data_IF_760434888868
#
_entry.id   IF_760434888868
#
_cell.length_a   1.000
_cell.length_b   1.000
_cell.length_c   1.000
_cell.angle_alpha   90.00
_cell.angle_beta   90.00
_cell.angle_gamma   90.00
#
_symmetry.space_group_name_H-M   'P 1'
#
loop_
_entity.id
_entity.type
_entity.pdbx_description
1 polymer ?
#
# COMPACT_ATOMS: atom_id res chain seq x y z
N UNK A 1 17.22 31.51 11.94
CA UNK A 1 16.01 30.97 11.60
C UNK A 1 15.98 30.43 9.96
N UNK A 2 15.77 29.18 10.51
CA UNK A 2 16.47 28.25 9.05
C UNK A 2 15.06 28.15 8.30
N UNK A 3 15.34 28.17 7.61
CA UNK A 3 14.23 28.06 6.04
C UNK A 3 13.52 26.60 6.24
N UNK A 4 11.68 26.19 6.50
CA UNK A 4 11.68 25.11 7.36
C UNK A 4 11.69 24.39 5.78
N UNK A 5 12.24 23.07 5.73
CA UNK A 5 11.88 21.96 5.13
C UNK A 5 11.00 21.36 4.93
N UNK A 6 9.91 22.13 4.04
CA UNK A 6 8.54 21.38 3.37
C UNK A 6 9.11 20.17 2.40
N UNK A 7 8.77 19.70 2.19
CA UNK A 7 8.31 19.03 1.13
C UNK A 7 8.06 20.14 -0.26
N UNK A 8 8.73 20.22 -1.40
CA UNK A 8 8.53 21.07 -2.28
C UNK A 8 7.29 20.91 -2.95
N UNK A 9 6.88 19.76 -3.56
CA UNK A 9 6.11 18.66 -3.78
C UNK A 9 4.62 19.25 -2.60
N UNK A 10 3.69 19.11 -3.17
CA UNK A 10 2.17 19.33 -3.18
C UNK A 10 1.33 18.21 -3.45
N UNK A 11 1.31 16.92 -1.91
CA UNK A 11 0.41 16.16 -2.45
C UNK A 11 -1.17 15.96 -2.13
N UNK A 12 -1.98 15.61 -2.94
CA UNK A 12 -3.26 15.63 -3.48
C UNK A 12 -3.99 14.59 -1.95
N UNK A 13 -5.29 14.61 -1.89
CA UNK A 13 -6.12 13.68 -1.23
C UNK A 13 -5.81 12.56 -1.86
N UNK A 14 -5.57 10.96 -1.86
CA UNK A 14 -5.38 9.95 -2.69
C UNK A 14 -6.96 9.33 -2.55
N UNK A 15 -7.48 9.79 -1.88
CA UNK A 15 -9.04 8.95 -2.09
C UNK A 15 -10.16 9.96 -1.49
N UNK A 16 -10.93 9.92 -2.22
CA UNK A 16 -12.43 10.21 -2.53
C UNK A 16 -12.99 10.84 -1.09
N UNK A 17 -13.67 11.67 -0.51
CA UNK A 17 -13.97 11.97 0.80
C UNK A 17 -12.98 12.40 2.02
N UNK A 18 -13.50 12.08 3.03
CA UNK A 18 -12.49 12.74 4.09
C UNK A 18 -11.24 12.05 4.99
N UNK A 19 -10.26 12.73 4.45
CA UNK A 19 -8.95 12.04 4.80
C UNK A 19 -9.16 11.09 6.06
N UNK A 20 -8.56 10.16 6.24
CA UNK A 20 -8.54 9.08 7.50
C UNK A 20 -7.47 8.20 7.48
N UNK A 21 -6.40 7.93 8.74
CA UNK A 21 -5.55 7.20 8.15
C UNK A 21 -5.00 5.78 7.55
N UNK A 22 -4.93 5.31 7.26
CA UNK A 22 -4.84 4.32 6.01
C UNK A 22 -4.94 3.19 7.23
N UNK A 23 -5.77 2.20 7.11
CA UNK A 23 -5.27 0.87 8.10
C UNK A 23 -4.35 0.19 7.77
N UNK A 24 -3.62 -0.91 8.52
CA UNK A 24 -2.77 -1.50 8.56
C UNK A 24 -2.89 -2.85 8.80
N UNK A 25 -2.26 -4.14 8.63
CA UNK A 25 -2.48 -5.33 8.91
C UNK A 25 -1.25 -5.53 8.97
N UNK A 26 -0.73 -6.30 10.54
CA UNK A 26 0.28 -6.43 11.53
C UNK A 26 0.99 -4.60 11.83
N UNK A 27 2.10 -4.92 12.17
CA UNK A 27 2.59 -3.31 12.11
C UNK A 27 3.04 -2.45 11.10
N UNK A 28 3.75 -3.38 9.54
CA UNK A 28 3.94 -2.78 9.06
C UNK A 28 3.57 -2.29 7.29
N UNK A 29 2.62 -3.24 7.18
CA UNK A 29 1.49 -3.75 5.72
C UNK A 29 0.32 -2.48 5.97
N UNK A 30 0.17 -1.98 4.89
CA UNK A 30 -1.27 -1.15 4.91
C UNK A 30 -2.17 -2.21 4.69
N UNK A 31 -3.40 -2.30 4.85
CA UNK A 31 -4.69 -3.42 4.99
C UNK A 31 -4.95 -3.18 3.63
N UNK A 32 -4.92 -4.38 2.52
CA UNK A 32 -5.78 -4.89 1.47
C UNK A 32 -6.83 -3.54 0.75
N UNK A 33 -7.90 -3.06 1.49
CA UNK A 33 -8.76 -2.11 1.61
C UNK A 33 -8.23 -0.97 1.32
N UNK A 34 -6.54 -0.87 1.81
CA UNK A 34 -6.37 0.87 1.16
C UNK A 34 -5.88 0.40 -0.01
N UNK A 35 -5.17 -0.63 -0.64
CA UNK A 35 -4.95 -0.78 -2.01
C UNK A 35 -6.48 -0.45 -3.23
N UNK A 36 -7.21 -1.65 -2.11
CA UNK A 36 -8.26 -1.75 -3.62
C UNK A 36 -8.80 -0.03 -3.19
N UNK A 37 -9.11 0.43 -2.38
CA UNK A 37 -9.81 2.00 -2.62
C UNK A 37 -8.69 2.86 -3.25
N UNK A 38 -7.89 2.37 -3.49
CA UNK A 38 -6.60 3.46 -4.58
C UNK A 38 -7.05 3.03 -5.55
N UNK A 39 -7.18 1.91 -6.06
CA UNK A 39 -7.61 1.11 -7.08
C UNK A 39 -9.34 1.65 -7.68
N UNK A 40 -9.58 2.57 -7.02
CA UNK A 40 -11.05 2.84 -7.06
C UNK A 40 -12.18 1.37 -6.99
N UNK A 41 -11.63 0.61 -6.04
CA UNK A 41 -12.42 -0.77 -5.59
C UNK A 41 -12.95 -0.36 -4.18
N UNK A 42 -14.33 0.19 -3.70
CA UNK A 42 -14.51 -0.24 -2.58
C UNK A 42 -15.92 -0.98 -2.24
N UNK A 43 -14.63 -2.01 -1.26
CA UNK A 43 -15.00 -3.05 -0.44
C UNK A 43 -16.77 -2.73 0.16
N UNK A 44 -17.07 -1.85 0.47
CA UNK A 44 -18.72 -1.63 0.84
C UNK A 44 -19.34 -1.60 -0.68
N UNK A 45 -19.35 -0.35 -1.18
CA UNK A 45 -19.78 -0.39 -2.26
C UNK A 45 -20.16 -1.72 -2.99
N UNK A 46 -19.30 -2.33 -3.27
CA UNK A 46 -18.71 -3.54 -4.25
C UNK A 46 -20.35 -4.42 -3.30
N UNK A 47 -20.14 -4.71 -2.01
CA UNK A 47 -20.87 -5.68 -0.96
C UNK A 47 -22.53 -5.53 -1.20
N UNK A 48 -22.48 -4.25 -1.20
CA UNK A 48 -23.89 -3.28 -1.51
C UNK A 48 -24.43 -3.66 -2.92
N UNK A 49 -23.68 -3.13 -3.68
CA UNK A 49 -24.47 -3.63 -5.28
C UNK A 49 -24.82 -5.04 -5.17
N UNK A 50 -24.37 -6.09 -4.47
CA UNK A 50 -24.61 -7.48 -4.50
C UNK A 50 -25.79 -7.63 -3.37
N UNK A 51 -26.30 -6.45 -3.00
CA UNK A 51 -27.40 -6.81 -1.92
C UNK A 51 -26.96 -7.41 -0.57
N UNK A 52 -25.57 -7.15 -0.25
CA UNK A 52 -25.02 -8.41 0.89
C UNK A 52 -24.32 -6.92 1.86
N UNK A 53 -25.35 -5.73 1.99
CA UNK A 53 -24.96 -4.88 2.94
C UNK A 53 -25.68 -5.45 4.51
N UNK A 54 -26.53 -6.17 3.74
CA UNK A 54 -27.05 -6.16 5.28
C UNK A 54 -26.03 -7.52 6.55
N UNK A 55 -25.78 -8.75 5.07
CA UNK A 55 -24.77 -9.51 6.37
C UNK A 55 -23.82 -8.99 6.72
N UNK A 56 -22.78 -7.82 5.96
CA UNK A 56 -21.89 -7.43 6.41
C UNK A 56 -22.18 -6.18 7.23
N UNK A 57 -23.13 -5.42 7.54
CA UNK A 57 -22.86 -4.99 8.50
C UNK A 57 -23.64 -5.63 10.14
N UNK A 58 -23.81 -6.68 9.66
CA UNK A 58 -24.33 -7.78 11.14
C UNK A 58 -22.60 -8.45 11.22
N UNK A 59 -21.54 -8.60 10.39
CA UNK A 59 -20.38 -9.12 10.44
C UNK A 59 -19.69 -8.09 11.54
N UNK A 60 -19.52 -6.88 10.76
CA UNK A 60 -19.00 -5.47 10.97
C UNK A 60 -19.31 -5.07 13.13
N UNK A 61 -20.36 -4.88 12.88
CA UNK A 61 -20.83 -4.73 14.41
C UNK A 61 -20.70 -5.77 14.56
N UNK A 62 -20.51 -7.53 14.37
CA UNK A 62 -19.99 -8.20 16.07
C UNK A 62 -18.71 -7.80 15.93
N UNK A 63 -17.63 -8.12 14.55
CA UNK A 63 -16.30 -7.71 15.10
C UNK A 63 -16.00 -6.27 15.71
N UNK A 64 -16.80 -5.36 15.63
CA UNK A 64 -16.64 -4.20 16.95
C UNK A 64 -16.82 -4.38 18.26
N UNK A 65 -17.45 -5.84 18.76
CA UNK A 65 -17.49 -6.27 20.05
C UNK A 65 -16.33 -6.24 20.71
N UNK A 66 -15.45 -5.81 22.18
CA UNK A 66 -14.64 -6.02 22.48
C UNK A 66 -14.46 -7.73 23.37
N UNK A 67 -15.36 -8.16 23.43
CA UNK A 67 -15.37 -9.91 23.92
C UNK A 67 -16.55 -10.25 22.67
N UNK A 68 -16.12 -10.82 22.20
CA UNK A 68 -16.34 -11.92 21.10
C UNK A 68 -16.92 -13.26 21.46
N UNK A 69 -18.29 -14.10 21.75
CA UNK A 69 -18.51 -15.22 21.85
C UNK A 69 -18.09 -15.90 20.61
N UNK A 70 -17.55 -16.60 20.52
CA UNK A 70 -16.45 -17.76 19.29
C UNK A 70 -17.47 -18.73 18.52
N UNK A 71 -18.21 -19.00 19.53
CA UNK A 71 -19.74 -19.77 19.07
C UNK A 71 -20.65 -19.24 18.55
N UNK A 72 -21.18 -17.90 18.94
CA UNK A 72 -21.71 -16.67 18.16
C UNK A 72 -21.22 -16.23 16.98
N UNK A 73 -19.58 -16.03 17.07
CA UNK A 73 -19.20 -15.32 16.00
C UNK A 73 -19.09 -16.58 14.92
N UNK A 74 -19.07 -18.05 14.95
CA UNK A 74 -19.09 -19.14 14.01
C UNK A 74 -20.05 -19.14 13.74
N UNK A 75 -21.32 -19.16 14.23
CA UNK A 75 -23.13 -19.25 13.76
C UNK A 75 -22.72 -18.37 12.90
N UNK A 76 -22.62 -16.54 12.98
CA UNK A 76 -22.57 -15.43 12.72
C UNK A 76 -21.83 -15.23 11.33
N UNK A 77 -20.78 -16.00 11.23
CA UNK A 77 -20.30 -16.42 9.76
C UNK A 77 -20.38 -17.22 8.84
N UNK A 78 -20.85 -18.23 9.08
CA UNK A 78 -21.64 -19.27 8.93
C UNK A 78 -23.06 -18.93 7.77
N UNK A 79 -23.48 -17.99 8.55
CA UNK A 79 -24.67 -17.49 7.82
C UNK A 79 -24.53 -16.01 6.72
N UNK A 80 -22.99 -15.43 7.30
CA UNK A 80 -22.82 -14.59 6.46
C UNK A 80 -22.11 -15.38 5.19
N UNK A 81 -21.23 -16.41 5.25
CA UNK A 81 -21.03 -17.35 4.15
C UNK A 81 -21.96 -17.65 3.35
N UNK A 82 -23.25 -18.36 3.86
CA UNK A 82 -24.27 -18.69 3.31
C UNK A 82 -24.83 -17.70 2.16
N UNK A 83 -25.67 -16.51 2.76
CA UNK A 83 -25.48 -15.67 2.18
C UNK A 83 -24.72 -15.26 0.77
N UNK A 84 -23.68 -14.93 1.36
CA UNK A 84 -22.69 -14.77 -0.14
C UNK A 84 -22.32 -15.76 -0.91
N UNK A 85 -22.59 -17.12 -0.67
CA UNK A 85 -22.97 -18.35 -1.48
C UNK A 85 -24.03 -18.57 -2.21
N UNK A 86 -25.35 -18.32 -1.53
CA UNK A 86 -26.16 -17.83 -2.37
C UNK A 86 -26.23 -17.09 -3.58
N UNK A 87 -25.40 -15.63 -3.54
CA UNK A 87 -25.41 -14.50 -4.54
C UNK A 87 -24.09 -14.79 -5.36
N UNK A 88 -23.22 -15.23 -4.99
CA UNK A 88 -21.75 -15.11 -6.13
C UNK A 88 -21.62 -16.79 -6.30
N UNK A 89 -22.39 -17.50 -6.41
CA UNK A 89 -22.04 -19.14 -6.38
C UNK A 89 -21.39 -20.19 -5.32
N UNK A 90 -21.10 -21.13 -5.37
CA UNK A 90 -20.05 -21.38 -4.67
C UNK A 90 -19.11 -21.44 -5.13
N UNK A 91 -17.51 -20.83 -4.16
CA UNK A 91 -16.46 -20.58 -4.63
C UNK A 91 -15.13 -21.90 -3.86
N UNK A 92 -14.65 -22.21 -4.68
CA UNK A 92 -13.68 -23.49 -3.65
C UNK A 92 -12.62 -22.70 -2.75
N UNK A 93 -12.47 -21.45 -2.32
CA UNK A 93 -12.28 -20.62 -1.58
C UNK A 93 -13.45 -20.42 -0.41
N UNK A 94 -14.34 -20.95 -0.18
CA UNK A 94 -15.30 -21.56 1.20
C UNK A 94 -15.47 -22.90 1.41
N UNK A 95 -15.28 -23.78 0.36
CA UNK A 95 -14.60 -24.72 1.24
C UNK A 95 -13.79 -25.07 2.55
N UNK A 96 -13.13 -24.28 2.80
CA UNK A 96 -11.63 -24.48 3.72
C UNK A 96 -12.99 -23.84 5.08
N UNK A 97 -13.67 -22.52 4.66
CA UNK A 97 -14.15 -21.62 5.61
C UNK A 97 -14.97 -22.33 5.76
N UNK A 98 -16.02 -23.26 5.66
CA UNK A 98 -16.95 -24.60 5.50
C UNK A 98 -16.75 -25.66 6.53
N UNK A 99 -15.52 -26.22 6.48
CA UNK A 99 -14.65 -26.86 6.96
C UNK A 99 -14.45 -26.68 8.23
N UNK A 100 -13.79 -25.31 8.72
CA UNK A 100 -12.88 -24.59 9.48
C UNK A 100 -14.41 -24.84 10.62
N UNK A 101 -15.50 -24.14 10.03
CA UNK A 101 -16.80 -23.53 10.55
C UNK A 101 -17.48 -25.05 11.02
N UNK A 102 -17.15 -26.37 10.29
CA UNK A 102 -18.07 -27.46 10.67
C UNK A 102 -16.74 -28.16 11.74
N UNK A 103 -15.87 -27.37 12.25
CA UNK A 103 -15.20 -27.70 13.35
C UNK A 103 -13.75 -28.88 12.90
N UNK A 104 -13.72 -28.85 11.98
CA UNK A 104 -11.81 -28.81 11.25
C UNK A 104 -10.93 -27.97 11.57
N UNK A 105 -10.35 -29.02 12.85
CA UNK A 105 -9.08 -28.21 13.51
C UNK A 105 -8.01 -27.70 11.77
N UNK A 106 -7.56 -28.52 11.36
CA UNK A 106 -6.76 -28.56 10.14
C UNK A 106 -7.40 -27.25 9.12
N UNK A 107 -8.44 -27.50 8.59
CA UNK A 107 -8.90 -26.00 7.70
C UNK A 107 -9.03 -24.98 8.94
N UNK A 108 -9.48 -24.72 10.32
CA UNK A 108 -9.40 -23.82 10.90
C UNK A 108 -8.25 -23.16 10.93
N UNK A 109 -6.72 -24.08 11.23
CA UNK A 109 -5.51 -23.91 11.76
C UNK A 109 -5.46 -23.48 10.33
N UNK A 110 -5.77 -23.44 9.27
CA UNK A 110 -5.38 -22.80 7.31
C UNK A 110 -5.60 -21.52 7.53
N UNK A 111 -7.40 -21.61 7.82
CA UNK A 111 -7.95 -19.93 7.58
C UNK A 111 -7.25 -18.94 8.40
N UNK A 112 -6.86 -19.58 9.55
CA UNK A 112 -6.01 -18.66 10.49
C UNK A 112 -4.96 -18.28 10.52
N UNK A 113 -3.61 -19.00 9.60
CA UNK A 113 -2.29 -18.93 9.30
C UNK A 113 -2.11 -17.85 7.95
N UNK A 114 -3.31 -17.70 7.37
CA UNK A 114 -3.28 -17.14 5.87
C UNK A 114 -3.58 -15.72 6.74
N UNK A 115 -2.39 -14.69 5.46
CA UNK A 115 -2.72 -13.36 5.93
C UNK A 115 -3.61 -12.68 4.83
N UNK A 116 -4.17 -11.59 5.32
CA UNK A 116 -5.13 -11.12 4.11
C UNK A 116 -4.61 -10.72 3.01
N UNK A 117 -3.55 -10.46 2.80
CA UNK A 117 -3.14 -10.52 1.36
C UNK A 117 -3.16 -12.15 0.40
N UNK A 118 -3.00 -12.52 1.37
CA UNK A 118 -3.38 -13.98 0.53
C UNK A 118 -4.94 -14.13 0.55
N UNK A 119 -5.68 -14.03 1.48
CA UNK A 119 -7.29 -14.20 0.73
C UNK A 119 -7.40 -13.35 0.07
N UNK A 120 -6.79 -11.85 0.17
CA UNK A 120 -7.57 -10.79 -1.01
C UNK A 120 -6.70 -11.50 -2.62
N UNK A 121 -5.72 -12.05 -2.69
CA UNK A 121 -5.16 -12.64 -4.15
C UNK A 121 -6.22 -13.93 -4.33
N UNK A 122 -5.94 -15.14 -3.81
CA UNK A 122 -7.02 -15.93 -3.83
C UNK A 122 -8.37 -15.57 -4.10
N UNK A 123 -8.64 -13.91 -3.43
CA UNK A 123 -10.59 -14.08 -4.13
C UNK A 123 -10.23 -13.27 -5.50
N UNK A 124 -8.86 -13.28 -6.03
CA UNK A 124 -8.42 -13.41 -7.44
C UNK A 124 -8.21 -14.33 -8.44
N UNK A 125 -8.37 -15.42 -7.80
CA UNK A 125 -7.72 -16.75 -8.37
C UNK A 125 -6.54 -16.83 -8.61
N UNK A 126 -5.57 -16.02 -7.80
CA UNK A 126 -4.41 -15.85 -7.82
C UNK A 126 -3.39 -16.95 -6.95
N UNK A 127 -3.36 -17.70 -6.79
CA UNK A 127 -1.86 -18.35 -6.57
C UNK A 127 -0.66 -17.97 -6.02
N UNK A 128 -0.05 -18.54 -5.54
CA UNK A 128 1.71 -18.76 -4.58
C UNK A 128 2.17 -18.73 -6.51
N UNK A 129 1.66 -19.63 -7.36
CA UNK A 129 1.93 -20.61 -8.57
C UNK A 129 2.25 -19.12 -9.81
N UNK A 130 1.23 -17.73 -9.41
CA UNK A 130 1.20 -16.91 -10.12
C UNK A 130 1.23 -15.38 -9.38
N UNK A 131 2.12 -15.64 -7.83
CA UNK A 131 2.09 -14.90 -7.65
C UNK A 131 3.66 -13.76 -8.19
N UNK A 132 3.56 -12.40 -8.07
CA UNK A 132 4.80 -11.33 -8.40
C UNK A 132 5.53 -11.22 -7.64
N UNK A 133 6.87 -10.75 -7.48
CA UNK A 133 7.45 -10.17 -6.38
C UNK A 133 7.05 -9.29 -5.62
N UNK A 134 6.22 -8.54 -5.99
CA UNK A 134 5.46 -7.62 -5.23
C UNK A 134 4.66 -8.11 -4.51
N UNK A 135 4.05 -9.33 -4.73
CA UNK A 135 2.54 -10.32 -4.05
C UNK A 135 3.71 -10.98 -3.05
N UNK A 136 4.60 -11.92 -3.17
CA UNK A 136 5.98 -12.21 -2.12
C UNK A 136 6.03 -11.30 -1.09
N UNK A 137 6.44 -10.24 -1.71
CA UNK A 137 7.02 -8.91 -0.37
C UNK A 137 5.53 -8.38 0.17
N UNK A 138 4.85 -7.96 -0.11
CA UNK A 138 3.35 -7.60 0.69
C UNK A 138 3.35 -9.11 1.73
N UNK A 139 3.39 -10.24 1.47
CA UNK A 139 2.64 -11.48 2.52
C UNK A 139 3.85 -11.67 3.30
N UNK A 140 5.29 -11.68 2.95
CA UNK A 140 6.53 -11.67 3.60
C UNK A 140 6.51 -10.62 4.83
N UNK A 141 5.92 -9.37 4.44
CA UNK A 141 6.10 -8.24 5.15
C UNK A 141 5.02 -8.00 6.44
N UNK A 142 3.60 -8.73 5.58
CA UNK A 142 2.28 -8.95 6.40
C UNK A 142 2.75 -10.17 7.53
N UNK A 143 2.98 -11.19 6.92
CA UNK A 143 3.21 -12.25 7.94
C UNK A 143 4.25 -12.03 9.40
N UNK A 144 5.18 -11.49 8.63
CA UNK A 144 6.55 -11.12 9.66
C UNK A 144 5.41 -9.95 10.97
N UNK A 145 5.21 -9.10 9.80
CA UNK A 145 4.56 -7.70 10.84
C UNK A 145 3.09 -8.07 11.68
N UNK A 146 2.96 -9.53 11.26
CA UNK A 146 1.49 -9.97 12.62
C UNK A 146 2.38 -10.73 13.46
N UNK A 147 3.35 -11.26 13.28
CA UNK A 147 4.33 -11.59 14.60
C UNK A 147 4.99 -10.79 15.47
N UNK A 148 5.64 -9.74 14.78
CA UNK A 148 6.00 -8.29 15.66
C UNK A 148 4.92 -7.67 16.09
N UNK A 149 3.31 -7.43 15.92
CA UNK A 149 2.54 -6.99 16.46
C UNK A 149 1.73 -8.04 17.43
N UNK A 150 1.82 -9.07 17.76
CA UNK A 150 1.38 -9.99 18.66
C UNK A 150 2.51 -9.69 19.66
N UNK A 151 3.48 -9.68 19.44
CA UNK A 151 4.87 -9.76 20.23
C UNK A 151 4.72 -8.19 21.04
N UNK A 152 4.36 -7.37 20.01
CA UNK A 152 4.14 -5.99 20.98
C UNK A 152 2.81 -5.83 21.90
N UNK A 153 1.97 -6.47 21.42
CA UNK A 153 0.67 -6.50 21.96
C UNK A 153 0.54 -7.26 23.10
N UNK A 154 1.66 -8.47 23.58
CA UNK A 154 2.05 -9.09 24.72
C UNK A 154 2.68 -8.51 25.74
N UNK A 155 3.43 -7.16 25.21
CA UNK A 155 4.10 -6.16 26.25
C UNK A 155 5.79 -6.55 26.17
N UNK A 156 6.10 -7.28 25.34
CA UNK A 156 7.13 -7.66 24.90
C UNK A 156 8.15 -6.65 24.13
N UNK A 157 8.10 -5.20 23.92
CA UNK A 157 8.58 -4.48 22.83
C UNK A 157 10.24 -4.97 22.86
N UNK A 158 11.11 -5.05 24.14
CA UNK A 158 12.68 -4.96 23.51
C UNK A 158 12.86 -6.03 22.54
N UNK A 159 11.95 -7.45 22.93
CA UNK A 159 12.03 -8.37 22.30
C UNK A 159 11.42 -8.31 20.43
N UNK A 160 10.66 -7.46 20.70
CA UNK A 160 9.96 -7.09 19.22
C UNK A 160 10.82 -6.12 18.37
N UNK A 161 11.67 -5.83 19.26
CA UNK A 161 13.16 -5.00 18.41
C UNK A 161 13.90 -5.95 18.12
N UNK A 162 14.29 -6.66 18.90
CA UNK A 162 15.40 -7.91 18.64
C UNK A 162 14.43 -8.75 17.45
N UNK A 163 13.58 -9.01 17.00
CA UNK A 163 12.92 -9.54 16.52
C UNK A 163 13.20 -8.90 14.97
N UNK A 164 12.68 -7.94 15.08
CA UNK A 164 12.90 -6.94 13.54
C UNK A 164 14.20 -6.70 13.09
N UNK A 165 14.96 -6.33 13.92
CA UNK A 165 16.07 -6.39 14.11
C UNK A 165 17.47 -7.76 13.42
N UNK A 166 16.45 -8.59 13.33
CA UNK A 166 16.94 -10.23 13.20
C UNK A 166 17.02 -10.31 11.83
N UNK A 167 15.25 -10.56 11.63
CA UNK A 167 14.55 -11.10 10.46
C UNK A 167 14.99 -10.21 8.85
N UNK A 168 15.12 -11.04 8.32
CA UNK A 168 16.04 -10.83 7.35
C UNK A 168 15.22 -9.86 5.93
N UNK A 169 13.96 -9.70 6.31
CA UNK A 169 12.85 -8.75 5.37
C UNK A 169 13.01 -7.45 6.46
N UNK A 170 12.73 -7.44 7.88
CA UNK A 170 12.21 -6.59 8.36
C UNK A 170 13.53 -5.32 9.12
N UNK A 171 14.56 -6.11 9.34
CA UNK A 171 15.85 -5.31 9.57
C UNK A 171 15.63 -4.27 8.89
N UNK A 172 15.62 -4.31 7.34
CA UNK A 172 16.12 -3.02 6.50
C UNK A 172 14.57 -2.17 6.65
N UNK A 173 13.94 -2.00 7.64
CA UNK A 173 12.96 -0.78 8.44
C UNK A 173 13.47 -0.84 9.20
N UNK A 174 14.14 -0.93 10.04
CA UNK A 174 14.88 -0.54 11.22
C UNK A 174 16.23 0.32 11.51
N UNK A 175 16.19 1.33 11.75
CA UNK A 175 17.49 1.87 12.02
C UNK A 175 17.27 2.38 13.42
N UNK A 176 19.13 2.85 13.68
CA UNK A 176 19.26 2.37 15.10
C UNK A 176 18.63 3.39 15.90
N UNK A 177 17.74 4.36 15.96
CA UNK A 177 17.11 5.39 16.81
C UNK A 177 15.80 4.63 16.71
N UNK A 178 14.80 3.93 15.61
CA UNK A 178 13.92 3.39 15.73
C UNK A 178 13.69 2.14 16.60
N UNK A 179 15.34 1.48 16.47
CA UNK A 179 15.32 0.13 17.50
C UNK A 179 15.99 0.94 18.96
N UNK A 180 16.11 1.69 19.29
CA UNK A 180 16.23 2.44 20.83
C UNK A 180 14.72 3.22 21.26
N UNK A 181 13.92 3.31 20.04
CA UNK A 181 12.43 3.76 20.55
C UNK A 181 11.15 2.71 20.93
N UNK A 182 11.50 1.56 20.00
CA UNK A 182 11.08 0.12 20.02
C UNK A 182 11.49 -0.19 21.68
N UNK A 183 12.70 -0.26 21.89
CA UNK A 183 12.97 -0.79 23.45
C UNK A 183 12.76 0.28 24.74
N UNK A 184 12.69 1.39 24.01
CA UNK A 184 12.18 2.20 25.50
C UNK A 184 10.63 2.65 25.15
N UNK A 185 9.61 2.19 24.31
CA UNK A 185 8.48 2.32 24.64
C UNK A 185 8.00 1.69 25.73
N UNK A 186 6.65 2.12 26.27
CA UNK A 186 5.96 1.38 27.49
C UNK A 186 4.62 0.23 26.86
N UNK A 187 4.44 0.91 25.32
CA UNK A 187 3.30 0.57 24.66
C UNK A 187 3.44 0.75 23.86
N UNK A 188 2.60 -0.04 22.71
CA UNK A 188 2.55 -0.41 21.20
C UNK A 188 2.17 1.12 20.78
N UNK A 189 1.22 1.71 21.46
CA UNK A 189 0.23 3.01 20.86
C UNK A 189 1.44 4.21 20.93
N UNK A 190 2.41 4.04 21.94
CA UNK A 190 3.53 5.27 21.63
C UNK A 190 4.34 5.49 20.75
N UNK A 191 4.75 4.22 19.78
CA UNK A 191 5.10 3.77 18.98
C UNK A 191 4.65 4.08 17.46
N UNK A 192 3.24 4.39 17.82
CA UNK A 192 2.20 4.74 16.20
C UNK A 192 2.91 5.47 15.27
N UNK A 193 3.37 6.80 15.32
CA UNK A 193 4.18 7.23 14.50
C UNK A 193 5.48 6.86 13.56
N UNK A 194 5.88 6.36 14.40
CA UNK A 194 7.07 5.22 14.30
C UNK A 194 6.56 4.64 12.97
N UNK A 195 5.92 3.64 13.41
CA UNK A 195 5.32 2.15 12.93
C UNK A 195 4.87 3.08 11.81
N UNK A 196 4.17 4.00 11.19
CA UNK A 196 3.79 4.20 10.28
C UNK A 196 4.82 5.06 9.26
N UNK A 197 5.82 5.70 10.06
CA UNK A 197 6.73 6.06 8.82
C UNK A 197 7.72 5.15 8.29
N UNK A 198 7.68 3.47 9.44
CA UNK A 198 8.37 2.25 8.73
C UNK A 198 7.19 1.58 7.94
N UNK A 199 6.12 2.06 8.34
CA UNK A 199 5.11 1.32 6.83
C UNK A 199 5.03 2.18 5.81
N UNK A 200 5.53 3.34 5.25
CA UNK A 200 5.95 4.01 4.73
C UNK A 200 6.81 3.78 3.69
N UNK A 201 7.87 3.32 4.32
CA UNK A 201 9.31 2.74 3.71
C UNK A 201 9.21 1.09 3.49
N UNK A 202 8.04 0.52 4.06
CA UNK A 202 7.98 -0.69 3.59
C UNK A 202 6.78 -0.77 2.47
N UNK A 203 6.07 -0.08 2.09
CA UNK A 203 5.66 0.59 0.84
C UNK A 203 6.16 1.58 -0.29
N UNK A 204 7.71 1.86 0.06
CA UNK A 204 8.15 1.93 -0.86
C UNK A 204 8.99 0.57 -1.14
N UNK A 205 9.30 -0.36 -0.51
CA UNK A 205 9.68 -1.17 -1.13
C UNK A 205 8.82 -2.21 -1.86
N UNK A 206 7.65 -2.50 -1.65
CA UNK A 206 6.72 -2.57 -2.44
C UNK A 206 6.53 -2.46 -4.20
N UNK A 207 6.51 -0.88 -4.28
CA UNK A 207 6.66 -0.12 -5.53
C UNK A 207 8.10 -0.85 -6.17
N UNK A 208 9.49 -1.26 -5.52
CA UNK A 208 10.60 -1.60 -5.77
C UNK A 208 10.98 -3.17 -5.94
N UNK A 209 9.91 -3.79 -5.31
CA UNK A 209 9.54 -4.93 -5.92
C UNK A 209 8.77 -5.22 -6.91
N UNK A 210 8.13 -4.50 -7.33
CA UNK A 210 7.52 -4.10 -9.03
C UNK A 210 7.86 -3.95 -9.88
N UNK A 211 8.66 -2.53 -9.47
CA UNK A 211 9.48 -2.10 -10.61
C UNK A 211 10.58 -3.49 -10.96
N UNK A 212 11.15 -4.05 -9.92
CA UNK A 212 12.28 -4.94 -10.34
C UNK A 212 11.42 -5.62 -11.69
N UNK A 213 10.40 -6.57 -11.28
CA UNK A 213 9.17 -7.09 -11.80
C UNK A 213 9.22 -6.87 -13.18
N UNK A 214 9.09 -5.71 -13.28
CA UNK A 214 8.90 -5.17 -14.85
C UNK A 214 9.91 -4.58 -15.40
N UNK A 215 10.91 -4.58 -14.87
CA UNK A 215 12.27 -4.30 -15.64
C UNK A 215 12.42 -5.83 -16.03
N UNK A 216 12.75 -6.32 -15.33
CA UNK A 216 13.01 -7.63 -16.20
C UNK A 216 14.57 -7.57 -16.10
N UNK A 217 15.47 -7.16 -15.10
CA UNK A 217 16.76 -7.29 -15.27
C UNK A 217 17.57 -5.90 -15.38
N UNK A 218 16.59 -5.11 -16.56
CA UNK A 218 16.94 -3.57 -16.91
C UNK A 218 16.73 -2.23 -16.34
N UNK A 219 16.43 -0.96 -16.68
CA UNK A 219 16.60 0.05 -15.73
C UNK A 219 15.06 -0.31 -15.41
N UNK A 220 15.10 0.78 -14.24
CA UNK A 220 13.54 0.85 -13.46
C UNK A 220 12.77 2.09 -14.30
N UNK A 221 11.44 1.17 -14.78
CA UNK A 221 10.28 1.68 -15.34
C UNK A 221 9.81 2.60 -14.10
N UNK A 222 9.84 2.74 -13.13
CA UNK A 222 9.19 3.70 -12.25
C UNK A 222 10.02 4.93 -11.92
N UNK A 223 11.28 4.86 -11.97
CA UNK A 223 12.63 6.00 -11.71
C UNK A 223 11.84 7.33 -12.10
N UNK A 224 11.36 7.16 -12.99
CA UNK A 224 10.31 8.60 -13.92
C UNK A 224 9.70 9.20 -12.96
N UNK A 225 8.96 8.25 -11.78
CA UNK A 225 7.73 8.72 -11.01
C UNK A 225 8.21 9.23 -9.97
N UNK A 226 9.46 9.02 -9.59
CA UNK A 226 9.83 9.40 -8.33
C UNK A 226 10.44 10.84 -7.74
N UNK A 227 9.64 11.95 -6.92
CA UNK A 227 10.11 12.97 -6.64
C UNK A 227 11.80 13.15 -6.18
N UNK A 228 12.10 13.96 -6.81
CA UNK A 228 13.68 14.46 -6.61
C UNK A 228 13.93 15.73 -6.22
N UNK A 229 15.16 16.05 -5.48
CA UNK A 229 15.29 17.14 -6.02
C UNK A 229 16.03 17.77 -6.99
N UNK A 230 15.78 17.33 -7.70
CA UNK A 230 16.62 17.86 -9.18
C UNK A 230 15.61 18.53 -10.19
N UNK A 231 14.33 18.16 -9.71
CA UNK A 231 12.92 18.59 -10.24
C UNK A 231 12.21 19.04 -9.10
N UNK A 232 12.38 19.90 -8.12
CA UNK A 232 11.62 20.54 -7.14
C UNK A 232 10.09 20.96 -7.28
N UNK A 233 9.09 20.16 -6.39
CA UNK A 233 7.69 20.83 -6.36
C UNK A 233 6.90 19.65 -7.85
N UNK A 234 7.62 18.83 -8.12
CA UNK A 234 6.70 18.05 -8.82
C UNK A 234 6.76 16.78 -7.85
N UNK A 235 5.35 16.66 -8.26
CA UNK A 235 4.96 15.19 -7.41
C UNK A 235 4.04 14.01 -8.35
N UNK A 236 4.19 12.85 -7.91
CA UNK A 236 4.10 11.53 -8.46
C UNK A 236 3.14 11.72 -9.79
N UNK A 237 2.21 12.77 -9.46
CA UNK A 237 0.81 13.14 -10.23
C UNK A 237 1.21 13.94 -11.82
N UNK A 238 2.19 14.94 -11.55
CA UNK A 238 3.07 15.69 -12.44
C UNK A 238 4.11 14.70 -13.15
N UNK A 239 4.51 14.06 -12.48
CA UNK A 239 5.56 13.06 -13.18
C UNK A 239 5.10 12.61 -14.17
N UNK A 240 3.87 11.52 -13.88
CA UNK A 240 2.95 10.67 -14.39
C UNK A 240 2.64 11.21 -15.93
N UNK A 241 2.08 12.68 -15.65
CA UNK A 241 1.41 13.51 -16.96
C UNK A 241 2.83 13.68 -18.22
N UNK A 242 4.11 13.59 -17.21
CA UNK A 242 5.52 13.81 -18.57
C UNK A 242 5.45 13.30 -18.54
N UNK A 243 5.83 11.66 -18.31
CA UNK A 243 6.03 10.40 -18.96
C UNK A 243 4.60 10.68 -20.29
N UNK A 244 3.77 10.65 -19.72
CA UNK A 244 2.24 10.51 -20.55
C UNK A 244 2.23 11.33 -21.53
N UNK A 245 2.70 12.79 -21.53
CA UNK A 245 3.24 13.27 -23.07
C UNK A 245 4.77 12.80 -23.74
N UNK A 246 5.42 12.21 -23.21
CA UNK A 246 6.74 11.82 -23.74
C UNK A 246 6.27 11.21 -24.73
N UNK A 247 5.02 9.74 -23.98
CA UNK A 247 4.51 8.79 -24.87
C UNK A 247 3.63 9.05 -26.01
N UNK A 248 3.14 9.77 -25.73
CA UNK A 248 2.17 10.73 -27.13
C UNK A 248 3.16 11.16 -27.75
N UNK A 249 4.26 11.36 -27.67
CA UNK A 249 5.22 12.23 -28.55
C UNK A 249 4.75 13.80 -29.28
N UNK A 250 4.09 14.38 -27.50
CA UNK A 250 3.28 15.35 -27.43
C UNK A 250 4.05 16.47 -26.45
N UNK A 251 4.77 17.89 -26.87
CA UNK A 251 5.73 18.62 -25.82
C UNK A 251 4.72 19.22 -24.93
N UNK A 252 3.59 19.44 -25.66
CA UNK A 252 2.76 20.75 -24.51
C UNK A 252 1.25 20.26 -24.80
N UNK A 253 0.34 20.64 -24.01
CA UNK A 253 -1.21 20.66 -23.32
C UNK A 253 -1.22 21.04 -24.98
N UNK A 254 -1.37 22.01 -25.49
CA UNK A 254 -2.17 22.43 -26.77
C UNK A 254 -1.83 21.63 -27.79
N UNK A 255 -0.84 20.99 -27.95
CA UNK A 255 -0.34 19.68 -29.09
C UNK A 255 -0.97 18.40 -28.96
N UNK A 256 -1.33 18.34 -27.56
CA UNK A 256 -1.93 17.44 -27.24
C UNK A 256 -3.40 17.14 -27.86
N UNK A 257 -3.78 18.68 -27.29
CA UNK A 257 -5.41 19.10 -27.83
C UNK A 257 -5.55 19.33 -28.94
N UNK A 258 -4.49 19.93 -29.57
CA UNK A 258 -4.77 19.94 -30.76
C UNK A 258 -4.67 18.97 -32.22
N UNK A 259 -4.09 18.08 -31.48
CA UNK A 259 -4.25 16.66 -32.22
C UNK A 259 -5.23 16.15 -32.81
N UNK A 260 -5.38 15.25 -33.81
CA UNK A 260 -6.51 14.75 -34.52
C UNK A 260 -7.08 13.58 -33.59
N UNK A 261 -6.29 12.75 -32.61
CA UNK A 261 -6.00 11.86 -31.83
C UNK A 261 -6.84 12.27 -30.62
N UNK A 262 -6.14 13.60 -30.27
CA UNK A 262 -6.47 14.77 -28.40
C UNK A 262 -8.23 15.18 -28.67
N UNK A 263 -8.17 15.70 -29.87
CA UNK A 263 -9.48 15.91 -30.27
C UNK A 263 -10.81 15.11 -29.89
N UNK A 264 -10.79 13.81 -30.17
CA UNK A 264 -11.47 12.34 -30.16
C UNK A 264 -11.71 11.96 -28.45
N UNK A 265 -10.84 12.39 -27.91
CA UNK A 265 -10.88 11.85 -26.44
C UNK A 265 -12.08 13.04 -25.32
N UNK A 266 -12.32 13.78 -25.37
CA UNK A 266 -13.11 15.09 -24.96
C UNK A 266 -12.82 15.54 -23.75
N UNK A 267 -11.43 15.50 -23.91
CA UNK A 267 -10.26 16.28 -23.05
C UNK A 267 -10.40 17.35 -22.99
N UNK A 268 -10.46 18.17 -21.73
CA UNK A 268 -10.13 20.21 -21.99
C UNK A 268 -8.69 20.22 -21.47
N UNK A 269 -8.05 21.42 -21.88
CA UNK A 269 -7.31 22.25 -21.02
C UNK A 269 -7.14 22.29 -19.88
N UNK A 270 -7.86 22.56 -19.04
CA UNK A 270 -8.04 22.38 -17.25
C UNK A 270 -7.83 21.34 -16.82
N UNK A 271 -8.31 20.07 -17.25
CA UNK A 271 -7.72 18.54 -17.11
C UNK A 271 -6.72 18.27 -16.71
N UNK A 272 -5.82 19.02 -18.37
CA UNK A 272 -4.41 17.99 -18.84
C UNK A 272 -3.73 19.40 -18.18
N UNK A 273 -4.22 20.52 -17.64
CA UNK A 273 -3.25 21.20 -16.71
C UNK A 273 -3.79 21.21 -15.17
N UNK A 274 -4.63 20.45 -15.00
CA UNK A 274 -4.71 19.63 -13.24
C UNK A 274 -3.77 18.75 -13.40
N UNK A 275 -3.73 18.24 -14.32
CA UNK A 275 -2.58 16.97 -14.39
C UNK A 275 -1.54 16.83 -14.00
N UNK A 276 -0.67 17.68 -15.15
CA UNK A 276 0.44 18.66 -14.94
C UNK A 276 0.73 19.01 -14.02
N UNK A 277 -0.16 20.25 -13.17
CA UNK A 277 0.68 20.63 -11.71
C UNK A 277 0.29 19.47 -10.96
N UNK A 278 0.11 18.27 -11.23
CA UNK A 278 -0.28 17.23 -9.75
C UNK A 278 -1.42 17.54 -8.86
N UNK A 279 -2.20 18.25 -9.03
CA UNK A 279 -3.57 19.04 -8.11
C UNK A 279 -4.37 17.62 -8.19
N UNK A 280 -4.78 17.20 -9.70
CA UNK A 280 -5.73 15.79 -9.51
C UNK A 280 -4.57 14.45 -10.68
N UNK A 281 -5.07 13.78 -10.54
CA UNK A 281 -4.68 12.37 -10.96
C UNK A 281 -6.16 12.29 -12.27
N UNK A 282 -5.49 11.69 -13.58
CA UNK A 282 -6.70 10.69 -14.39
C UNK A 282 -7.09 10.01 -13.45
N UNK A 283 -8.38 9.24 -13.85
CA UNK A 283 -8.80 8.01 -13.60
C UNK A 283 -8.75 7.49 -14.95
N UNK A 284 -8.96 5.97 -14.60
CA UNK A 284 -9.00 4.96 -15.62
C UNK A 284 -9.15 4.74 -16.63
N UNK A 285 -10.33 5.24 -16.72
CA UNK A 285 -11.31 5.14 -17.62
C UNK A 285 -10.76 6.17 -18.80
N UNK A 286 -10.86 7.40 -18.00
CA UNK A 286 -10.05 8.89 -19.45
C UNK A 286 -8.63 8.20 -20.00
N UNK A 287 -7.79 7.98 -19.07
CA UNK A 287 -6.61 7.60 -19.52
C UNK A 287 -6.64 6.41 -20.96
N UNK A 288 -7.52 5.08 -20.33
CA UNK A 288 -7.95 4.50 -21.48
C UNK A 288 -8.52 4.97 -22.70
N UNK A 289 -9.48 6.09 -22.81
CA UNK A 289 -10.17 6.75 -24.25
C UNK A 289 -8.87 7.28 -24.49
N UNK A 290 -8.34 7.95 -24.04
CA UNK A 290 -6.52 8.75 -24.39
C UNK A 290 -5.52 7.96 -25.08
N UNK A 291 -5.25 6.53 -24.51
CA UNK A 291 -4.30 6.10 -25.13
C UNK A 291 -5.24 4.79 -26.18
N UNK A 292 -6.38 4.79 -26.17
CA UNK A 292 -6.98 4.18 -27.84
C UNK A 292 -7.26 5.09 -28.51
N UNK A 293 -7.14 6.61 -28.10
CA UNK A 293 -7.10 7.30 -29.58
C UNK A 293 -5.60 8.09 -30.11
N UNK A 294 -4.73 7.53 -29.19
CA UNK A 294 -3.15 7.40 -29.38
C UNK A 294 -2.46 5.90 -30.30
N UNK A 295 -3.56 5.05 -30.33
CA UNK A 295 -3.23 3.29 -30.46
C UNK A 295 -2.19 3.57 -29.48
N UNK A 296 -1.86 3.57 -28.32
CA UNK A 296 -1.19 3.19 -27.17
C UNK A 296 -1.97 2.23 -26.12
N UNK A 297 -3.45 1.62 -26.55
CA UNK A 297 -3.86 0.80 -25.32
C UNK A 297 -3.76 -0.60 -26.07
N UNK A 298 -2.79 -1.11 -25.35
CA UNK A 298 -1.90 -2.54 -25.21
C UNK A 298 -1.78 -3.05 -24.33
N UNK A 299 -1.89 -4.62 -23.98
CA UNK A 299 -2.11 -5.12 -22.87
C UNK A 299 -0.40 -5.31 -22.12
N UNK A 300 0.60 -4.61 -22.86
CA UNK A 300 1.50 -4.29 -22.26
C UNK A 300 2.25 -3.10 -22.18
N UNK A 301 1.29 -2.37 -22.00
CA UNK A 301 1.59 -0.41 -22.10
C UNK A 301 2.20 -0.24 -20.89
N UNK A 302 2.99 0.50 -20.70
CA UNK A 302 4.03 0.62 -19.54
C UNK A 302 3.53 1.68 -18.45
N UNK A 303 2.76 2.34 -18.96
CA UNK A 303 1.73 3.75 -18.70
C UNK A 303 0.42 2.98 -17.34
N UNK A 304 0.03 2.20 -17.54
CA UNK A 304 -0.70 1.34 -16.77
C UNK A 304 0.01 1.26 -15.42
N UNK A 305 1.11 -0.31 -14.97
CA UNK A 305 1.68 -0.10 -13.83
C UNK A 305 2.40 1.63 -13.59
N UNK A 306 2.85 2.51 -14.56
CA UNK A 306 3.76 3.84 -13.81
C UNK A 306 1.93 4.56 -13.49
N UNK A 307 0.97 4.02 -13.82
CA UNK A 307 0.05 5.03 -13.41
C UNK A 307 -0.23 4.39 -11.84
N UNK A 308 -0.19 3.48 -11.86
CA UNK A 308 -0.30 2.81 -10.46
C UNK A 308 0.69 3.38 -9.21
N UNK A 309 1.37 3.25 -9.67
CA UNK A 309 2.75 3.55 -8.83
C UNK A 309 2.85 5.17 -8.63
N UNK A 310 2.39 5.87 -9.20
CA UNK A 310 2.31 7.80 -9.32
C UNK A 310 1.24 7.68 -8.10
N UNK A 311 -0.25 6.68 -8.23
CA UNK A 311 -1.06 6.80 -7.15
C UNK A 311 -0.52 6.18 -5.62
N UNK A 312 0.49 4.86 -5.78
CA UNK A 312 0.52 4.72 -4.74
C UNK A 312 1.62 5.44 -4.28
N UNK A 313 2.78 6.63 -4.58
CA UNK A 313 3.24 7.06 -3.72
C UNK A 313 2.82 8.53 -3.60
N UNK A 314 1.80 9.19 -4.47
CA UNK A 314 1.08 9.98 -4.12
C UNK A 314 0.35 9.87 -2.48
N UNK A 315 -0.10 8.92 -2.50
CA UNK A 315 -0.51 8.05 -1.50
C UNK A 315 0.52 8.45 0.09
N UNK A 316 1.82 7.62 -0.44
CA UNK A 316 2.45 7.69 0.47
C UNK A 316 2.55 9.33 1.00
N UNK A 317 3.54 9.89 -0.08
CA UNK A 317 3.70 11.56 0.42
C UNK A 317 2.56 12.01 0.75
N UNK A 318 1.22 11.95 0.62
CA UNK A 318 -0.07 12.82 1.15
C UNK A 318 0.19 12.30 3.00
N UNK A 319 0.20 11.00 2.99
CA UNK A 319 -0.13 11.16 4.53
C UNK A 319 1.58 10.91 5.62
N UNK A 320 2.53 11.08 4.80
CA UNK A 320 3.76 11.76 5.10
C UNK A 320 3.70 13.37 5.34
N UNK A 321 3.20 14.12 5.04
CA UNK A 321 3.13 14.98 4.37
C UNK A 321 1.78 16.33 5.61
N UNK A 322 0.68 15.14 6.05
CA UNK A 322 0.32 15.33 7.16
C UNK A 322 0.83 15.39 8.37
N UNK A 323 1.30 14.20 8.99
CA UNK A 323 2.41 14.16 9.69
C UNK A 323 3.49 15.13 10.09
N UNK A 324 4.39 15.48 9.16
CA UNK A 324 5.02 16.34 9.05
C UNK A 324 4.38 17.84 9.53
N UNK A 325 3.08 18.26 9.24
CA UNK A 325 2.20 19.07 9.57
C UNK A 325 1.85 19.09 10.74
N UNK A 326 1.36 18.01 11.18
CA UNK A 326 1.06 18.17 12.76
C UNK A 326 2.16 17.82 13.36
N UNK A 327 3.44 17.53 13.16
CA UNK A 327 4.85 17.93 14.12
C UNK A 327 5.37 18.71 14.11
N UNK A 328 5.35 20.11 12.93
CA UNK A 328 5.47 21.48 13.00
C UNK A 328 4.45 21.91 14.22
N UNK A 329 3.08 21.57 14.10
CA UNK A 329 2.19 21.83 14.81
C UNK A 329 2.39 21.66 16.46
N UNK A 330 2.64 20.31 16.62
CA UNK A 330 3.14 19.80 18.28
C UNK A 330 4.49 20.61 18.63
N UNK A 331 5.65 20.98 17.71
CA UNK A 331 7.00 21.20 17.71
C UNK A 331 7.73 21.69 19.47
N UNK A 332 6.44 22.97 20.06
CA UNK A 332 6.60 22.88 21.47
C UNK A 332 5.70 22.64 22.47
N UNK A 333 5.39 21.72 22.05
CA UNK A 333 4.19 20.64 23.26
C UNK A 333 5.31 19.17 23.45
N UNK A 334 5.31 18.58 25.25
CA UNK A 334 5.38 17.26 24.68
C UNK A 334 5.23 16.37 24.07
N UNK A 335 4.22 16.87 23.49
CA UNK A 335 3.55 15.80 22.59
C UNK A 335 4.32 15.42 21.35
N UNK A 336 5.21 16.05 20.87
CA UNK A 336 6.07 16.26 19.97
C UNK A 336 6.70 14.56 20.10
N UNK A 337 7.03 13.90 21.27
CA UNK A 337 7.92 12.67 21.28
C UNK A 337 7.12 11.87 20.70
N UNK A 338 5.85 11.45 21.13
CA UNK A 338 4.82 10.70 20.20
C UNK A 338 4.78 10.80 18.77
N UNK A 339 5.19 11.65 18.33
CA UNK A 339 5.03 12.08 17.11
C UNK A 339 6.45 11.61 16.39
N UNK A 340 7.67 11.71 16.90
CA UNK A 340 8.79 11.35 16.35
C UNK A 340 8.72 9.85 15.45
N UNK A 341 9.53 9.75 14.22
CA UNK A 341 10.54 10.55 13.90
C UNK A 341 10.19 11.95 13.23
N UNK A 342 8.94 12.36 13.03
CA UNK A 342 8.22 13.80 12.50
C UNK A 342 8.77 14.73 12.85
N UNK A 343 8.94 15.95 12.38
CA UNK A 343 8.91 15.74 11.11
C UNK A 343 10.02 15.50 9.81
N UNK A 344 11.41 14.97 10.22
CA UNK A 344 11.88 13.94 9.65
C UNK A 344 10.72 13.23 9.15
N UNK A 345 11.49 12.42 8.09
CA UNK A 345 11.16 11.40 7.50
C UNK A 345 12.30 10.04 7.99
N UNK A 346 11.69 8.50 7.86
CA UNK A 346 12.72 7.44 8.11
C UNK A 346 14.13 8.13 7.65
N UNK A 347 15.09 6.99 8.38
CA UNK A 347 16.46 7.54 8.30
C UNK A 347 16.96 8.67 8.55
N UNK A 348 16.28 9.67 9.49
CA UNK A 348 16.46 11.42 9.18
C UNK A 348 16.55 11.99 7.94
N UNK A 349 15.70 11.77 7.17
CA UNK A 349 16.02 12.66 5.74
C UNK A 349 14.94 14.05 6.37
N UNK A 350 15.18 15.13 5.06
CA UNK A 350 14.49 16.57 6.11
C UNK A 350 13.63 16.60 4.78
N UNK A 351 13.72 15.46 3.80
CA UNK A 351 11.72 16.07 2.77
C UNK A 351 11.44 14.65 2.36
N UNK A 352 10.20 14.50 1.75
CA UNK A 352 9.93 13.15 1.09
C UNK A 352 10.68 13.12 -0.71
N UNK A 353 11.44 13.88 -1.31
CA UNK A 353 12.21 13.91 -2.51
C UNK A 353 13.56 13.03 -1.50
N UNK A 354 14.01 13.54 -0.68
CA UNK A 354 15.52 13.05 -0.40
C UNK A 354 15.44 11.72 0.13
N UNK A 355 14.22 11.40 0.88
CA UNK A 355 14.13 10.03 1.46
C UNK A 355 13.63 9.15 -0.11
N UNK A 356 12.73 9.41 -0.61
CA UNK A 356 12.65 8.78 -2.28
C UNK A 356 13.84 8.51 -2.55
N UNK A 357 14.85 9.12 -2.60
CA UNK A 357 15.94 9.93 -3.94
C UNK A 357 17.12 8.68 -3.10
N UNK A 358 16.96 8.42 -2.13
CA UNK A 358 17.92 7.26 -1.17
C UNK A 358 17.52 5.98 -1.13
N UNK A 359 16.33 6.15 -0.71
CA UNK A 359 15.35 4.50 0.22
C UNK A 359 14.88 3.88 -0.68
N UNK A 360 14.60 4.32 -2.26
CA UNK A 360 13.74 3.87 -3.72
C UNK A 360 15.12 3.35 -4.08
N UNK A 361 16.41 3.88 -4.26
CA UNK A 361 17.41 2.72 -5.01
C UNK A 361 17.64 1.34 -4.02
N UNK A 362 17.97 2.00 -2.31
CA UNK A 362 17.97 0.93 -1.88
C UNK A 362 17.00 -0.27 -1.66
N UNK A 363 16.05 -0.05 -2.16
CA UNK A 363 15.09 -1.26 -2.08
C UNK A 363 15.42 -1.79 -3.19
N UNK A 364 15.18 -1.12 -4.73
CA UNK A 364 15.57 -1.89 -6.19
C UNK A 364 16.64 -2.83 -5.83
N UNK A 365 17.88 -2.57 -5.01
CA UNK A 365 18.89 -3.00 -5.19
C UNK A 365 18.42 -4.44 -4.29
N UNK A 366 18.15 -4.34 -2.74
CA UNK A 366 17.59 -5.07 -2.30
C UNK A 366 16.82 -6.23 -3.02
N UNK A 367 16.00 -5.80 -3.46
CA UNK A 367 15.02 -6.71 -4.17
C UNK A 367 15.78 -7.35 -5.61
N UNK A 368 16.73 -7.39 -6.23
CA UNK A 368 17.42 -7.59 -7.38
C UNK A 368 18.16 -8.70 -6.47
N UNK A 369 18.77 -8.31 -5.48
CA UNK A 369 19.64 -9.45 -4.74
C UNK A 369 18.92 -10.46 -4.12
N UNK A 370 17.79 -10.32 -3.61
CA UNK A 370 17.29 -11.06 -2.27
C UNK A 370 16.18 -10.97 -2.55
N UNK A 371 15.89 -11.26 -3.99
CA UNK A 371 13.81 -11.80 -4.05
C UNK A 371 13.88 -12.86 -4.10
N UNK A 372 14.84 -13.78 -4.01
CA UNK A 372 14.72 -15.33 -3.75
C UNK A 372 14.73 -15.43 -2.47
N UNK A 373 15.19 -15.16 -1.65
CA UNK A 373 14.92 -14.86 -0.17
C UNK A 373 13.53 -14.60 0.39
N UNK A 374 13.32 -13.16 -0.29
CA UNK A 374 11.62 -12.66 -0.08
C UNK A 374 11.01 -14.15 -0.26
N UNK A 375 10.79 -14.74 -1.71
CA UNK A 375 9.85 -15.87 -1.86
C UNK A 375 9.68 -16.91 -1.15
N UNK A 376 10.78 -16.92 -0.66
CA UNK A 376 11.04 -17.88 0.32
C UNK A 376 10.17 -17.82 1.67
N UNK A 377 10.12 -16.49 2.63
CA UNK A 377 9.84 -16.17 3.86
C UNK A 377 7.70 -16.13 3.40
N UNK A 378 7.77 -15.84 2.09
CA UNK A 378 6.44 -15.45 1.97
C UNK A 378 5.50 -16.85 1.38
N UNK A 379 6.24 -18.27 1.21
CA UNK A 379 5.81 -19.51 0.96
C UNK A 379 5.54 -20.29 2.19
N UNK A 380 4.59 -21.13 2.46
CA UNK A 380 4.70 -21.59 4.02
C UNK A 380 5.87 -22.68 3.45
N UNK A 381 6.56 -22.62 4.88
CA UNK A 381 7.77 -23.23 5.20
C UNK A 381 6.84 -25.12 4.99
N UNK A 382 7.54 -25.87 4.22
CA UNK A 382 7.07 -27.13 4.42
C UNK A 382 7.70 -27.87 5.21
N UNK A 383 7.66 -28.07 6.11
CA UNK A 383 8.55 -28.89 7.45
C UNK A 383 8.54 -30.45 6.37
N UNK A 384 9.62 -30.35 6.41
CA UNK A 384 10.14 -31.71 6.13
C UNK A 384 9.64 -32.43 6.84
N UNK A 385 8.62 -33.90 6.92
CA UNK A 385 8.59 -34.26 8.30
C UNK A 385 9.24 -35.53 7.90
#
# INVERSE_FOLDING_TARGET
>A
MSKKARSNAVFHTPFEGKPAPPSRVGLFAFSPDVHLKLYSVGTQREITTLGLAAAWKRLTRFLRKERQDEVKGMRLMAGVLEEFSAKLGGQPQWEEFNRALAGDAAAKAKVEERSRFEWLFRGFDTGPEDWREHHFYLIALERAGITALHMGLAGDLPSTADYIATHPLLKHLLWPEAYEAFRRASQLDDLRALIFAMSVDAHLGYLAAWDVQLAAGGDSVFSCMMPSSTRPGRNPTSLFYDELQRRLGKDSIGRVLSSFEGSRTGLDQSTLNRWSAGTHSPDLATLHVLLDAYGLKRSDELLYPQFWCAKNLNMLGHYAQRLVDAAHLAADSPEVVKIWPWPDYPFGHKSFEAWVADRYPYWLAYHREHGEEVKALALPQVNAA
#
